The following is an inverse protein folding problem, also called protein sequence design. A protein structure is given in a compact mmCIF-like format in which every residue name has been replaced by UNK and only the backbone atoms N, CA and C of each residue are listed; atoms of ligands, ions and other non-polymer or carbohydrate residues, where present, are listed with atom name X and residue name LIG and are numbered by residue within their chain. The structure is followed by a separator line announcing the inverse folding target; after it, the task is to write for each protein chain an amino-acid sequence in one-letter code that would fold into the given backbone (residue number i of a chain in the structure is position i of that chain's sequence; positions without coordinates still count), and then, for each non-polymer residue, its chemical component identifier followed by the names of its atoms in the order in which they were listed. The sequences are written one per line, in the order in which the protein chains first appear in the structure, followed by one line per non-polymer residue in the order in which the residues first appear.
data_IF_368398197676
#
_entry.id   IF_368398197676
#
_cell.length_a   1.000
_cell.length_b   1.000
_cell.length_c   1.000
_cell.angle_alpha   90.00
_cell.angle_beta   90.00
_cell.angle_gamma   90.00
#
_symmetry.space_group_name_H-M   'P 1'
#
loop_
_entity.id
_entity.type
_entity.pdbx_description
1 polymer ?
#
# COMPACT_ATOMS: atom_id res chain seq x y z
N UNK A 1 -14.52 -16.90 38.42
CA UNK A 1 -16.07 -16.45 37.89
C UNK A 1 -16.19 -14.57 37.49
N UNK A 2 -16.54 -15.04 36.44
CA UNK A 2 -16.75 -13.00 35.24
C UNK A 2 -16.97 -12.30 35.55
N UNK A 3 -15.93 -11.49 35.73
CA UNK A 3 -16.33 -9.81 35.54
C UNK A 3 -17.23 -9.57 34.30
N UNK A 4 -18.11 -10.06 33.55
CA UNK A 4 -18.74 -9.80 32.88
C UNK A 4 -19.80 -9.68 32.68
N UNK A 5 -20.99 -9.20 34.06
CA UNK A 5 -22.27 -9.22 34.09
C UNK A 5 -23.09 -7.99 34.99
N UNK A 6 -22.33 -6.61 34.93
CA UNK A 6 -22.47 -5.79 35.43
C UNK A 6 -22.56 -4.52 34.78
N UNK A 7 -22.78 -4.79 33.05
CA UNK A 7 -23.07 -3.79 32.37
C UNK A 7 -24.37 -4.43 31.45
N UNK A 8 -24.66 -5.08 31.95
CA UNK A 8 -26.30 -5.80 31.09
C UNK A 8 -27.62 -5.30 31.72
N UNK A 9 -27.82 -3.95 32.43
CA UNK A 9 -28.94 -3.64 32.82
C UNK A 9 -29.55 -2.80 32.71
N UNK A 10 -29.07 -1.77 31.28
CA UNK A 10 -29.74 -0.31 31.21
C UNK A 10 -30.01 -0.15 29.68
N UNK A 11 -30.69 -1.62 29.08
CA UNK A 11 -31.32 -1.06 27.95
C UNK A 11 -32.84 -1.99 27.58
N UNK A 12 -33.89 -2.20 27.79
CA UNK A 12 -34.45 -2.68 27.58
C UNK A 12 -35.77 -1.71 27.97
N UNK A 13 -36.79 -1.19 27.33
CA UNK A 13 -38.39 -0.67 27.58
C UNK A 13 -38.29 1.11 27.30
N UNK A 14 -38.36 1.62 26.18
CA UNK A 14 -39.84 2.07 25.65
C UNK A 14 -39.41 2.24 24.37
N UNK A 15 -41.06 1.52 24.10
CA UNK A 15 -41.12 1.90 22.35
C UNK A 15 -41.86 3.24 22.14
N UNK A 16 -42.09 3.25 20.14
CA UNK A 16 -42.92 3.75 19.66
C UNK A 16 -43.23 5.27 20.17
N UNK A 17 -43.17 6.56 19.41
CA UNK A 17 -43.95 7.53 18.10
C UNK A 17 -43.25 7.17 17.40
N UNK A 18 -44.03 6.95 15.88
CA UNK A 18 -43.77 7.39 14.70
C UNK A 18 -44.34 8.59 14.22
N UNK A 19 -43.74 9.75 14.06
CA UNK A 19 -44.26 10.84 13.39
C UNK A 19 -44.07 10.56 11.61
N UNK A 20 -44.85 10.31 10.86
CA UNK A 20 -44.30 10.70 8.90
C UNK A 20 -44.51 12.21 9.08
N UNK A 21 -43.57 12.35 8.19
CA UNK A 21 -43.43 13.52 7.69
C UNK A 21 -43.10 13.60 6.45
N UNK A 22 -43.74 14.04 5.67
CA UNK A 22 -43.89 13.01 4.20
C UNK A 22 -42.41 14.96 3.19
N UNK A 23 -41.58 14.35 3.40
CA UNK A 23 -40.87 15.08 2.40
C UNK A 23 -40.82 14.54 0.67
N UNK A 24 -40.94 15.66 -0.26
CA UNK A 24 -40.93 15.10 -1.92
C UNK A 24 -40.15 14.12 -2.30
N UNK A 25 -40.18 13.04 -2.97
CA UNK A 25 -39.16 11.75 -3.17
C UNK A 25 -38.42 12.81 -4.28
N UNK A 26 -38.87 13.61 -4.78
CA UNK A 26 -38.37 14.33 -5.70
C UNK A 26 -36.54 15.48 -5.48
N UNK A 27 -37.10 15.80 -4.43
CA UNK A 27 -36.17 17.12 -4.11
C UNK A 27 -34.91 16.31 -2.90
N UNK A 28 -35.35 14.89 -2.41
CA UNK A 28 -34.31 14.16 -1.93
C UNK A 28 -33.53 13.40 -2.88
N UNK A 29 -33.63 13.15 -3.72
CA UNK A 29 -33.10 12.30 -4.93
C UNK A 29 -32.00 13.55 -5.09
N UNK A 30 -32.39 14.71 -5.88
CA UNK A 30 -31.48 15.65 -6.10
C UNK A 30 -30.34 16.16 -5.74
N UNK A 31 -30.40 16.29 -3.78
CA UNK A 31 -29.86 16.42 -3.25
C UNK A 31 -28.86 14.96 -2.60
N UNK A 32 -29.44 14.11 -3.18
CA UNK A 32 -28.46 12.82 -2.62
C UNK A 32 -27.55 12.27 -3.63
N UNK A 33 -27.93 12.89 -4.89
CA UNK A 33 -27.11 12.74 -5.98
C UNK A 33 -26.15 14.23 -6.26
N UNK A 34 -26.38 15.04 -6.17
CA UNK A 34 -25.47 16.35 -5.56
C UNK A 34 -24.12 16.16 -4.28
N UNK A 35 -24.55 15.59 -3.59
CA UNK A 35 -23.60 15.19 -2.37
C UNK A 35 -22.46 14.01 -3.12
N UNK A 36 -22.46 14.60 -4.41
CA UNK A 36 -21.20 13.74 -4.70
C UNK A 36 -19.81 13.78 -3.59
N UNK A 37 -19.75 12.74 -3.03
CA UNK A 37 -18.97 12.99 -1.57
C UNK A 37 -17.33 13.91 -2.04
N UNK A 38 -17.05 14.76 -1.16
CA UNK A 38 -15.70 15.41 -1.70
C UNK A 38 -14.55 14.21 -1.62
N UNK A 39 -13.68 14.64 -2.50
CA UNK A 39 -12.48 13.18 -3.15
C UNK A 39 -11.81 13.48 -1.39
N UNK A 40 -11.42 12.56 -1.13
CA UNK A 40 -10.19 12.92 -0.14
C UNK A 40 -9.16 12.97 -0.56
N UNK A 41 -9.06 12.99 -1.75
CA UNK A 41 -7.54 13.67 -2.03
C UNK A 41 -7.65 15.35 -2.96
N UNK A 42 -6.75 15.80 -3.31
CA UNK A 42 -6.63 17.18 -3.31
C UNK A 42 -6.77 16.71 -5.17
N UNK A 43 -7.28 17.35 -6.10
CA UNK A 43 -7.29 17.76 -7.27
C UNK A 43 -6.46 18.47 -7.71
N UNK A 44 -5.67 17.39 -9.10
CA UNK A 44 -4.80 18.13 -9.76
C UNK A 44 -4.98 19.64 -10.08
N UNK A 45 -6.27 19.66 -10.71
CA UNK A 45 -6.90 20.94 -11.04
C UNK A 45 -5.70 21.30 -12.22
N UNK A 46 -5.31 20.79 -13.18
CA UNK A 46 -4.41 20.99 -14.46
C UNK A 46 -3.57 21.74 -14.10
N UNK A 47 -2.87 21.36 -13.21
CA UNK A 47 -1.18 20.71 -12.46
C UNK A 47 -1.07 19.74 -12.31
N UNK A 48 0.02 19.05 -13.71
CA UNK A 48 0.79 18.08 -13.66
C UNK A 48 1.60 17.08 -12.34
N UNK A 49 1.53 16.49 -12.21
CA UNK A 49 2.89 15.62 -11.08
C UNK A 49 4.40 16.26 -11.33
N UNK A 50 4.54 16.27 -12.61
CA UNK A 50 5.88 16.92 -13.35
C UNK A 50 5.98 17.93 -12.65
N UNK A 51 5.09 19.32 -12.65
CA UNK A 51 5.29 20.35 -12.53
C UNK A 51 5.04 20.72 -10.79
N UNK A 52 4.31 19.62 -10.01
CA UNK A 52 4.29 19.94 -8.63
C UNK A 52 5.65 18.88 -8.05
N UNK A 53 6.33 18.44 -8.94
CA UNK A 53 7.62 17.61 -8.22
C UNK A 53 9.03 18.66 -8.63
N UNK A 54 8.80 19.44 -10.21
CA UNK A 54 9.77 20.04 -10.16
C UNK A 54 9.84 21.13 -9.56
N UNK A 55 8.54 21.54 -9.00
CA UNK A 55 8.43 23.16 -7.95
C UNK A 55 8.66 22.68 -6.94
N UNK A 56 8.85 21.03 -5.87
CA UNK A 56 9.25 20.51 -4.91
C UNK A 56 8.26 21.03 -3.71
N UNK A 57 6.65 20.67 -4.61
CA UNK A 57 5.19 21.33 -3.52
C UNK A 57 5.73 20.52 -2.66
N UNK A 58 6.33 19.16 -2.43
CA UNK A 58 6.00 18.01 -1.04
C UNK A 58 7.53 18.66 -0.37
N UNK A 59 8.53 19.42 -0.77
CA UNK A 59 9.19 19.78 0.28
C UNK A 59 8.67 21.01 1.03
N UNK A 60 8.46 20.62 2.48
CA UNK A 60 8.09 21.75 3.47
C UNK A 60 9.21 22.78 3.95
N UNK A 61 9.25 23.77 4.14
CA UNK A 61 10.30 24.71 4.84
C UNK A 61 10.62 24.24 6.02
N UNK A 62 10.03 23.46 7.07
CA UNK A 62 10.60 23.49 8.30
C UNK A 62 11.21 21.79 8.15
N UNK A 63 12.17 21.31 6.93
CA UNK A 63 12.62 20.29 6.88
C UNK A 63 11.40 18.61 6.99
N UNK A 64 10.52 18.86 6.76
CA UNK A 64 9.84 18.20 6.46
C UNK A 64 8.90 17.88 5.18
N UNK A 65 8.70 16.96 5.02
CA UNK A 65 7.69 16.95 3.40
C UNK A 65 6.14 16.78 3.80
N UNK A 66 5.35 17.88 2.26
CA UNK A 66 4.38 17.65 2.64
C UNK A 66 3.65 17.15 1.19
N UNK A 67 2.22 16.38 1.70
CA UNK A 67 1.78 15.48 0.84
C UNK A 67 0.79 16.94 0.03
N UNK A 68 0.95 17.74 -1.01
CA UNK A 68 0.01 18.05 -1.98
C UNK A 68 -1.09 17.57 -2.86
N UNK A 69 -1.10 16.29 -2.53
CA UNK A 69 -2.23 15.11 -3.33
C UNK A 69 -3.26 14.76 -2.32
N UNK A 70 -2.42 14.86 -0.92
CA UNK A 70 -3.85 14.78 -0.33
C UNK A 70 -4.90 15.98 0.73
N UNK A 71 -5.75 15.44 1.08
CA UNK A 71 -6.32 16.90 1.42
C UNK A 71 -5.39 16.98 3.10
N UNK A 72 -4.78 18.97 2.79
CA UNK A 72 -4.54 19.25 4.25
C UNK A 72 -5.67 18.98 5.50
N UNK A 73 -5.57 17.78 5.94
CA UNK A 73 -6.17 17.71 7.19
C UNK A 73 -5.84 18.01 8.21
N UNK A 74 -5.47 19.32 8.68
CA UNK A 74 -5.59 19.84 10.26
C UNK A 74 -5.14 18.98 11.01
N UNK A 75 -3.81 18.23 11.30
CA UNK A 75 -3.23 17.53 11.66
C UNK A 75 -4.88 16.02 12.50
N UNK A 76 -3.84 15.26 11.41
CA UNK A 76 -4.60 13.49 11.79
C UNK A 76 -4.52 14.13 13.63
N UNK A 77 -5.58 14.09 14.34
CA UNK A 77 -5.74 14.08 15.93
C UNK A 77 -5.37 12.41 16.27
N UNK A 78 -3.95 12.69 17.45
CA UNK A 78 -3.99 11.52 17.82
C UNK A 78 -5.07 10.43 18.73
N UNK A 79 -6.37 11.64 19.18
CA UNK A 79 -7.70 11.38 19.40
C UNK A 79 -8.20 10.57 18.19
N UNK A 80 -8.25 10.69 17.06
CA UNK A 80 -8.56 10.06 15.95
C UNK A 80 -8.91 8.71 15.49
N UNK A 81 -7.36 8.22 16.01
CA UNK A 81 -6.71 7.26 16.14
C UNK A 81 -7.50 6.33 17.18
N UNK A 82 -7.19 7.11 18.20
CA UNK A 82 -8.15 6.67 19.56
C UNK A 82 -9.35 6.51 19.56
N UNK A 83 -9.93 7.44 18.91
CA UNK A 83 -11.62 7.43 18.92
C UNK A 83 -11.98 6.00 17.74
N UNK A 84 -11.41 5.73 16.83
CA UNK A 84 -11.54 4.68 16.27
C UNK A 84 -11.08 3.49 17.03
N UNK A 85 -10.26 3.14 17.61
CA UNK A 85 -9.78 2.15 18.16
C UNK A 85 -10.33 1.75 19.57
N UNK A 86 -11.18 3.06 19.88
CA UNK A 86 -12.22 2.52 21.12
C UNK A 86 -13.86 2.90 21.32
N UNK A 87 -13.97 3.34 19.94
CA UNK A 87 -15.41 3.98 19.81
C UNK A 87 -15.99 3.49 18.83
N UNK A 88 -15.45 2.93 17.62
CA UNK A 88 -15.94 2.69 16.37
C UNK A 88 -16.35 1.15 16.52
N UNK A 89 -17.48 1.03 15.99
CA UNK A 89 -17.92 -0.68 15.75
C UNK A 89 -17.30 -0.79 14.14
N UNK A 90 -16.37 -1.71 15.09
CA UNK A 90 -16.07 -2.95 13.79
C UNK A 90 -17.39 -3.41 13.24
N UNK A 91 -17.66 -3.80 11.94
CA UNK A 91 -18.79 -4.46 10.88
C UNK A 91 -17.84 -5.39 10.71
N UNK A 92 -17.01 -5.79 10.71
CA UNK A 92 -15.72 -7.30 10.57
C UNK A 92 -15.86 -7.90 11.97
N UNK A 93 -16.49 -7.61 13.31
CA UNK A 93 -16.03 -7.94 14.22
C UNK A 93 -16.55 -9.78 14.05
N UNK A 94 -17.52 -10.33 13.66
CA UNK A 94 -17.96 -11.39 13.41
C UNK A 94 -16.42 -12.08 12.75
N UNK A 95 -15.98 -11.64 11.40
CA UNK A 95 -15.59 -12.27 11.09
C UNK A 95 -13.45 -12.40 11.25
N UNK A 96 -13.24 -12.01 12.50
CA UNK A 96 -11.89 -11.67 12.26
C UNK A 96 -11.19 -12.96 13.46
N UNK A 97 -12.44 -13.60 14.49
CA UNK A 97 -11.46 -14.65 15.04
C UNK A 97 -11.19 -15.75 14.17
N UNK A 98 -11.38 -15.88 12.94
CA UNK A 98 -11.73 -17.14 12.29
C UNK A 98 -10.51 -16.98 10.77
N UNK A 99 -9.79 -15.78 10.99
CA UNK A 99 -8.86 -15.38 10.39
C UNK A 99 -7.37 -17.00 9.76
N UNK A 100 -7.35 -17.03 8.59
CA UNK A 100 -6.91 -17.65 8.28
C UNK A 100 -5.26 -17.90 8.36
N UNK A 101 -4.68 -18.56 8.95
CA UNK A 101 -2.77 -18.28 8.56
C UNK A 101 -2.37 -19.09 7.72
N UNK A 102 -2.09 -18.80 6.50
CA UNK A 102 -1.03 -18.76 5.37
C UNK A 102 0.25 -19.02 5.42
N UNK A 103 0.67 -20.03 5.52
CA UNK A 103 2.24 -19.80 5.53
C UNK A 103 3.30 -19.84 4.55
N UNK A 104 4.06 -19.11 3.85
CA UNK A 104 4.53 -18.67 2.88
C UNK A 104 5.38 -19.72 2.48
N UNK A 105 5.69 -20.32 1.23
CA UNK A 105 6.29 -21.48 0.83
C UNK A 105 6.41 -20.76 -0.55
N UNK A 106 7.82 -20.96 -1.31
CA UNK A 106 8.20 -20.16 -2.34
C UNK A 106 8.76 -21.44 -3.11
N UNK A 107 8.74 -21.85 -4.56
CA UNK A 107 9.53 -22.77 -5.27
C UNK A 107 10.62 -21.91 -5.93
N UNK A 108 11.37 -21.90 -4.81
CA UNK A 108 12.68 -21.12 -5.38
C UNK A 108 13.74 -21.57 -6.44
N UNK A 109 13.89 -23.12 -6.60
CA UNK A 109 14.26 -23.69 -7.81
C UNK A 109 13.78 -23.07 -8.83
N UNK A 110 12.27 -23.23 -8.95
CA UNK A 110 11.81 -22.99 -10.55
C UNK A 110 11.88 -21.26 -10.69
N UNK A 111 11.90 -20.38 -9.85
CA UNK A 111 11.92 -19.10 -9.70
C UNK A 111 13.95 -18.81 -10.28
N UNK A 112 14.24 -19.57 -9.23
CA UNK A 112 16.26 -19.70 -9.91
C UNK A 112 16.33 -20.16 -11.58
N UNK A 113 15.76 -20.72 -11.85
CA UNK A 113 15.71 -21.50 -12.83
C UNK A 113 15.34 -20.60 -14.32
N UNK A 114 14.30 -20.00 -14.12
CA UNK A 114 13.13 -19.14 -15.21
C UNK A 114 14.99 -18.47 -16.13
N UNK A 115 13.78 -17.83 -16.69
CA UNK A 115 14.57 -17.13 -17.89
C UNK A 115 13.51 -15.79 -17.96
N UNK A 116 14.26 -14.53 -18.39
CA UNK A 116 13.73 -13.53 -18.38
C UNK A 116 13.11 -12.78 -16.90
N UNK A 117 12.03 -12.60 -17.02
CA UNK A 117 11.24 -11.69 -16.05
C UNK A 117 10.45 -12.62 -15.09
N UNK A 118 9.97 -12.42 -13.81
CA UNK A 118 9.28 -13.00 -12.69
C UNK A 118 9.03 -12.79 -11.51
N UNK A 119 7.70 -12.69 -11.33
CA UNK A 119 7.48 -11.71 -9.94
C UNK A 119 6.94 -13.08 -8.72
N UNK A 120 7.53 -12.59 -7.85
CA UNK A 120 6.80 -13.50 -7.01
C UNK A 120 6.52 -12.96 -5.74
N UNK A 121 5.08 -13.34 -5.15
CA UNK A 121 4.52 -12.34 -3.76
C UNK A 121 4.87 -13.32 -2.91
N UNK A 122 5.65 -12.08 -2.21
CA UNK A 122 6.27 -13.11 -0.45
C UNK A 122 5.21 -12.87 0.27
N UNK A 123 4.88 -11.83 0.82
CA UNK A 123 4.21 -11.52 1.77
C UNK A 123 3.90 -9.68 1.80
N UNK A 124 2.70 -9.28 2.56
CA UNK A 124 2.28 -7.86 2.80
C UNK A 124 2.81 -7.07 1.04
N UNK A 125 3.45 -5.95 1.59
CA UNK A 125 4.18 -5.30 0.09
C UNK A 125 5.11 -6.06 -0.30
N UNK A 126 5.87 -6.85 0.48
CA UNK A 126 6.97 -7.61 0.08
C UNK A 126 7.04 -8.45 -1.41
N UNK A 127 7.36 -7.86 -2.56
CA UNK A 127 7.31 -8.70 -3.51
C UNK A 127 8.85 -8.87 -4.28
N UNK A 128 9.45 -10.16 -4.69
CA UNK A 128 10.37 -10.13 -5.28
C UNK A 128 10.26 -10.27 -6.96
N UNK A 129 11.47 -9.28 -7.44
CA UNK A 129 11.29 -9.27 -8.95
C UNK A 129 12.62 -9.89 -9.35
N UNK A 130 12.51 -11.04 -10.16
CA UNK A 130 13.72 -11.63 -10.73
C UNK A 130 13.43 -10.96 -12.34
N UNK A 131 14.72 -10.30 -12.34
CA UNK A 131 15.16 -9.56 -13.80
C UNK A 131 16.05 -10.04 -14.55
N UNK A 132 16.24 -11.04 -15.78
CA UNK A 132 16.87 -11.67 -16.22
C UNK A 132 17.86 -12.09 -14.95
N UNK A 133 19.09 -12.21 -14.57
CA UNK A 133 19.66 -12.49 -14.23
C UNK A 133 19.88 -11.85 -12.57
N UNK A 134 19.34 -10.89 -12.45
CA UNK A 134 19.35 -10.01 -11.09
C UNK A 134 18.04 -10.02 -10.19
N UNK A 135 17.93 -9.81 -8.82
CA UNK A 135 16.85 -9.71 -8.06
C UNK A 135 16.65 -8.67 -7.35
N UNK A 136 15.42 -8.09 -7.81
CA UNK A 136 15.07 -6.90 -7.09
C UNK A 136 14.02 -6.85 -5.93
N UNK A 137 14.04 -6.72 -4.64
CA UNK A 137 12.97 -7.10 -3.41
C UNK A 137 12.96 -5.63 -3.18
N UNK A 138 11.05 -5.78 -3.21
CA UNK A 138 10.11 -4.44 -2.61
C UNK A 138 9.97 -4.38 -1.16
N UNK A 139 9.87 -3.73 -0.65
CA UNK A 139 9.36 -3.34 1.22
C UNK A 139 9.69 -4.51 1.71
N UNK A 140 10.83 -5.58 2.06
CA UNK A 140 11.18 -6.35 2.66
C UNK A 140 10.69 -6.34 4.22
N UNK A 141 9.84 -7.72 4.08
CA UNK A 141 9.34 -7.56 5.63
C UNK A 141 8.85 -9.05 6.04
N UNK A 142 10.12 -9.77 6.91
CA UNK A 142 10.13 -11.63 6.88
C UNK A 142 9.29 -11.41 8.11
N UNK A 143 9.16 -10.46 9.34
CA UNK A 143 8.90 -11.06 10.75
C UNK A 143 7.92 -10.04 11.19
N UNK A 144 7.51 -10.34 12.31
CA UNK A 144 6.45 -9.73 13.18
C UNK A 144 7.17 -8.55 13.05
N UNK A 145 5.77 -7.41 12.54
CA UNK A 145 6.03 -5.99 12.61
C UNK A 145 6.10 -5.58 14.40
N UNK A 146 5.36 -5.52 15.10
CA UNK A 146 5.44 -5.17 16.52
C UNK A 146 4.17 -6.20 17.44
N UNK A 147 4.76 -6.30 18.89
CA UNK A 147 4.53 -7.36 19.18
C UNK A 147 2.70 -8.20 19.51
N UNK A 148 2.09 -6.63 19.19
CA UNK A 148 0.77 -6.80 19.39
C UNK A 148 0.20 -7.04 17.94
N UNK A 149 0.87 -7.13 16.85
CA UNK A 149 0.20 -7.14 15.53
C UNK A 149 0.46 -8.35 15.18
N UNK A 150 -0.27 -9.63 14.93
CA UNK A 150 -0.06 -10.76 14.48
C UNK A 150 0.31 -10.77 13.16
N UNK A 151 1.20 -11.78 12.55
CA UNK A 151 1.52 -12.18 11.75
C UNK A 151 0.48 -13.62 11.04
N UNK A 152 -0.06 -13.16 9.71
CA UNK A 152 -1.35 -14.13 9.48
C UNK A 152 -0.74 -14.94 7.57
N UNK A 153 0.81 -14.91 7.64
CA UNK A 153 1.70 -15.21 6.94
C UNK A 153 2.99 -15.44 6.87
N UNK A 154 3.38 -15.99 7.98
CA UNK A 154 4.81 -16.29 8.38
C UNK A 154 5.41 -16.85 7.27
N UNK A 155 6.52 -16.63 6.66
CA UNK A 155 7.64 -17.58 6.33
C UNK A 155 7.79 -18.60 6.59
N UNK A 156 7.21 -19.76 5.84
CA UNK A 156 7.70 -21.32 5.72
C UNK A 156 9.16 -22.26 5.15
N UNK A 157 10.37 -20.96 5.00
CA UNK A 157 11.31 -20.88 4.53
C UNK A 157 12.30 -20.17 5.09
N UNK A 158 13.36 -20.89 5.17
CA UNK A 158 14.49 -20.09 5.96
C UNK A 158 15.26 -18.77 4.62
N UNK A 159 15.38 -17.82 5.15
CA UNK A 159 16.02 -16.74 4.14
C UNK A 159 17.33 -16.93 3.41
N UNK A 160 18.06 -18.02 3.84
CA UNK A 160 19.11 -18.81 3.11
C UNK A 160 18.69 -19.25 1.81
N UNK A 161 17.55 -19.80 1.84
CA UNK A 161 17.42 -20.29 0.82
C UNK A 161 16.49 -19.75 -0.70
N UNK A 162 16.45 -17.82 -0.05
CA UNK A 162 16.24 -16.98 -1.26
C UNK A 162 17.64 -16.85 -2.06
N UNK A 163 17.35 -16.35 -3.36
CA UNK A 163 18.39 -16.14 -4.26
C UNK A 163 19.19 -14.62 -3.68
N UNK A 164 20.07 -14.39 -4.04
CA UNK A 164 21.21 -13.69 -3.52
C UNK A 164 20.06 -11.95 -4.24
N UNK A 165 19.94 -10.86 -3.35
CA UNK A 165 19.42 -10.03 -3.92
C UNK A 165 20.27 -8.61 -3.84
N UNK A 166 19.69 -8.02 -5.53
CA UNK A 166 21.35 -6.99 -5.31
C UNK A 166 20.77 -5.79 -5.86
N UNK A 167 19.19 -5.35 -5.53
CA UNK A 167 18.43 -4.39 -5.25
C UNK A 167 17.10 -4.01 -4.66
N UNK A 168 17.35 -3.30 -3.02
CA UNK A 168 16.05 -3.47 -2.52
C UNK A 168 15.71 -2.06 -2.90
N UNK A 169 14.31 -2.02 -2.78
CA UNK A 169 13.27 -0.82 -3.30
C UNK A 169 12.27 -0.55 -2.33
N UNK A 170 12.51 0.89 -1.76
CA UNK A 170 11.90 1.21 -0.08
C UNK A 170 10.81 1.96 -0.68
N UNK A 171 9.74 2.05 -0.70
CA UNK A 171 8.62 2.88 -1.12
C UNK A 171 8.25 4.00 0.19
N UNK A 172 8.24 3.75 1.33
CA UNK A 172 7.85 4.35 2.32
C UNK A 172 8.35 3.75 3.59
N UNK A 173 8.82 4.51 5.01
CA UNK A 173 9.36 4.28 6.09
C UNK A 173 8.03 3.68 7.37
N UNK A 174 6.81 3.37 6.74
CA UNK A 174 6.44 2.58 7.91
C UNK A 174 6.93 1.57 8.23
N UNK A 175 6.45 0.67 8.89
CA UNK A 175 7.31 -0.40 10.03
C UNK A 175 7.46 -1.63 9.31
N UNK A 176 6.05 -1.83 8.65
CA UNK A 176 5.46 -2.51 7.80
C UNK A 176 6.09 -2.70 6.07
N UNK A 177 6.64 -1.61 5.73
CA UNK A 177 7.39 -1.60 4.66
C UNK A 177 9.00 -1.71 4.82
N UNK A 178 9.42 -0.26 6.04
CA UNK A 178 11.28 -0.53 6.00
C UNK A 178 11.31 -1.14 7.45
N UNK A 179 11.51 -2.51 7.82
CA UNK A 179 11.16 -3.47 8.97
C UNK A 179 13.49 -3.61 8.89
N UNK A 180 13.84 -2.89 10.14
CA UNK A 180 15.29 -3.22 10.37
C UNK A 180 16.07 -4.98 10.07
N UNK A 181 14.97 -5.40 10.68
CA UNK A 181 15.37 -6.45 11.35
C UNK A 181 15.65 -7.54 9.81
N UNK A 182 14.34 -7.21 8.78
CA UNK A 182 14.45 -7.62 7.68
C UNK A 182 15.82 -7.07 6.62
N UNK A 183 15.80 -5.81 6.95
CA UNK A 183 17.18 -5.37 6.02
C UNK A 183 18.27 -5.83 6.20
N UNK A 184 18.68 -6.17 8.06
CA UNK A 184 20.05 -6.66 8.29
C UNK A 184 20.17 -8.03 7.87
N UNK A 185 18.89 -8.64 7.53
CA UNK A 185 19.18 -10.00 7.01
C UNK A 185 20.29 -9.86 5.43
N UNK A 186 20.25 -8.90 4.80
CA UNK A 186 20.86 -8.91 3.42
C UNK A 186 22.13 -8.69 3.80
N UNK A 187 23.12 -8.91 2.30
CA UNK A 187 24.35 -8.34 2.16
C UNK A 187 24.71 -6.96 2.12
N UNK A 188 25.66 -6.15 3.14
CA UNK A 188 25.91 -4.99 3.56
C UNK A 188 26.47 -4.54 1.75
N UNK A 189 26.43 -5.35 0.95
CA UNK A 189 26.60 -4.35 -0.88
C UNK A 189 25.72 -4.64 -1.66
N UNK A 190 23.93 -5.35 -0.65
CA UNK A 190 23.01 -5.28 -1.64
C UNK A 190 22.51 -3.41 -2.01
N UNK A 191 22.66 -3.34 -3.12
CA UNK A 191 22.14 -1.65 -3.47
C UNK A 191 20.84 -1.52 -2.72
N UNK A 192 20.94 -0.50 -2.49
CA UNK A 192 18.93 0.21 -1.56
C UNK A 192 19.03 1.50 -2.12
N UNK A 193 17.66 1.71 -3.36
CA UNK A 193 17.01 2.45 -4.11
C UNK A 193 16.18 3.09 -2.41
N UNK A 194 16.13 4.00 -2.11
CA UNK A 194 15.01 4.74 -1.21
C UNK A 194 14.63 6.10 -1.06
N UNK A 195 13.40 6.23 -0.82
CA UNK A 195 13.34 8.00 -0.86
C UNK A 195 13.48 8.75 -0.14
N UNK A 196 14.58 10.14 0.07
CA UNK A 196 14.86 10.87 0.37
C UNK A 196 14.03 10.69 2.17
N UNK A 197 15.99 11.28 2.97
CA UNK A 197 15.26 11.03 4.45
C UNK A 197 15.21 9.60 5.29
N UNK A 198 16.05 8.88 4.95
CA UNK A 198 16.54 7.51 5.49
C UNK A 198 17.78 7.49 5.58
N UNK A 199 18.81 8.33 5.84
CA UNK A 199 20.40 8.52 5.72
C UNK A 199 20.59 7.56 7.26
N UNK A 200 20.04 8.16 8.20
CA UNK A 200 20.57 7.44 9.60
C UNK A 200 20.25 6.19 9.84
N UNK A 201 19.07 5.84 9.15
CA UNK A 201 18.63 4.72 9.49
C UNK A 201 19.50 3.81 9.09
N UNK A 202 19.69 3.82 7.28
CA UNK A 202 20.34 2.48 6.88
C UNK A 202 22.11 2.23 7.26
N UNK A 203 22.53 3.98 8.05
CA UNK A 203 24.15 4.54 8.25
C UNK A 203 24.06 2.99 9.74
N UNK A 204 22.70 3.33 10.37
CA UNK A 204 23.10 2.43 11.18
C UNK A 204 22.82 0.91 10.88
N UNK A 205 22.96 0.58 10.40
CA UNK A 205 22.61 -0.90 9.34
C UNK A 205 23.73 -1.45 8.53
N UNK A 206 24.86 -0.24 8.60
CA UNK A 206 26.15 -0.31 7.44
C UNK A 206 25.54 -0.73 6.09
N UNK A 207 24.73 -0.26 5.68
CA UNK A 207 24.17 -0.27 4.21
C UNK A 207 24.64 0.61 3.71
N UNK A 208 25.81 1.06 3.40
CA UNK A 208 26.03 2.26 2.58
C UNK A 208 25.88 2.61 1.05
N UNK A 209 25.78 1.32 0.37
CA UNK A 209 25.73 1.33 -1.16
C UNK A 209 24.26 1.95 -1.25
N UNK A 210 23.97 2.91 -1.65
CA UNK A 210 22.43 3.80 -1.70
C UNK A 210 22.24 4.57 -2.68
N UNK A 211 21.15 4.71 -3.77
CA UNK A 211 20.80 6.12 -4.35
C UNK A 211 18.81 6.34 -3.53
N UNK A 212 19.40 7.39 -2.98
CA UNK A 212 18.66 8.21 -2.57
C UNK A 212 17.66 9.21 -3.49
N UNK A 213 16.50 8.95 -3.70
CA UNK A 213 15.76 9.51 -5.14
C UNK A 213 14.41 10.40 -4.80
N UNK A 214 14.43 11.61 -5.13
CA UNK A 214 13.15 12.48 -5.04
C UNK A 214 12.42 12.17 -6.18
N UNK A 215 10.93 12.70 -6.04
CA UNK A 215 9.46 12.54 -7.47
C UNK A 215 10.48 13.00 -8.44
N UNK A 216 10.28 11.44 -9.27
CA UNK A 216 10.72 12.22 -11.16
C UNK A 216 12.25 11.88 -11.41
N UNK A 217 13.11 11.11 -9.71
CA UNK A 217 14.72 11.15 -10.08
C UNK A 217 14.42 9.70 -10.67
N UNK A 218 15.57 9.49 -11.48
CA UNK A 218 15.91 8.08 -11.73
C UNK A 218 17.12 7.69 -11.29
N UNK A 219 17.40 6.60 -11.00
CA UNK A 219 18.24 5.39 -10.59
C UNK A 219 18.22 4.60 -12.13
N UNK A 220 19.58 4.47 -12.48
CA UNK A 220 19.77 3.48 -13.92
C UNK A 220 20.72 2.67 -13.61
N UNK A 221 21.47 1.23 -13.80
CA UNK A 221 22.29 0.71 -13.91
C UNK A 221 23.24 -0.09 -15.12
N UNK A 222 22.42 0.69 -16.47
CA UNK A 222 22.76 0.73 -17.72
C UNK A 222 22.03 -0.22 -18.41
N UNK A 223 21.47 -0.82 -17.61
CA UNK A 223 19.98 -2.60 -17.85
C UNK A 223 18.65 -2.07 -17.65
N UNK A 224 18.42 -1.46 -16.54
CA UNK A 224 17.47 -0.79 -16.34
C UNK A 224 17.26 0.34 -15.82
N UNK A 225 15.90 0.73 -15.69
CA UNK A 225 15.66 2.42 -15.24
C UNK A 225 14.55 2.24 -14.21
N UNK A 226 14.72 3.03 -13.09
CA UNK A 226 14.05 2.68 -12.12
C UNK A 226 13.46 4.13 -11.69
N UNK A 227 12.55 4.95 -11.71
CA UNK A 227 12.12 6.18 -11.59
C UNK A 227 10.96 6.08 -10.50
N UNK A 228 11.45 6.98 -9.76
CA UNK A 228 10.49 7.23 -7.82
C UNK A 228 9.53 8.32 -8.50
N UNK A 229 8.12 7.78 -8.23
CA UNK A 229 6.89 8.68 -8.95
C UNK A 229 6.13 9.28 -7.36
N UNK A 230 5.56 10.22 -7.53
CA UNK A 230 4.63 10.49 -6.26
C UNK A 230 3.71 9.24 -5.82
N UNK A 231 2.72 9.32 -4.50
CA UNK A 231 1.99 8.80 -4.06
C UNK A 231 1.14 9.66 -3.23
N UNK A 232 0.02 9.65 -3.11
CA UNK A 232 -1.37 10.00 -1.85
C UNK A 232 -0.71 9.50 -0.68
N UNK A 233 0.36 9.50 -0.02
CA UNK A 233 0.31 8.70 1.40
C UNK A 233 1.44 9.53 2.32
N UNK A 234 1.59 9.24 3.36
CA UNK A 234 2.74 9.64 4.45
C UNK A 234 3.54 8.64 5.29
N UNK A 235 4.42 9.17 5.75
CA UNK A 235 5.57 8.35 6.47
C UNK A 235 5.83 8.84 7.92
N UNK A 236 5.45 8.02 8.50
CA UNK A 236 6.39 7.70 10.37
C UNK A 236 7.11 6.79 10.94
N UNK A 237 8.01 7.30 11.45
CA UNK A 237 9.19 6.19 12.42
C UNK A 237 9.03 6.28 13.75
N UNK A 238 8.81 7.69 14.06
CA UNK A 238 9.29 8.06 15.44
C UNK A 238 8.06 9.23 15.80
N UNK A 239 6.91 8.67 16.74
CA UNK A 239 6.02 9.70 16.94
C UNK A 239 6.34 10.56 18.23
N UNK A 240 7.26 11.19 18.41
CA UNK A 240 7.69 11.99 18.84
C UNK A 240 8.03 13.17 18.31
N UNK A 241 8.56 12.46 17.09
CA UNK A 241 9.47 13.31 16.42
C UNK A 241 8.29 13.91 15.24
N UNK A 242 7.49 12.98 15.59
CA UNK A 242 6.01 13.27 14.49
C UNK A 242 6.43 12.93 12.94
N UNK A 243 5.42 12.89 12.05
CA UNK A 243 5.03 12.37 10.86
C UNK A 243 6.09 13.11 9.50
N UNK A 244 6.58 12.39 8.25
CA UNK A 244 6.92 13.19 7.02
C UNK A 244 8.35 13.88 6.99
N UNK A 245 9.12 13.08 8.19
CA UNK A 245 10.75 13.53 8.02
C UNK A 245 11.25 13.15 6.78
N UNK A 246 10.53 12.10 6.15
CA UNK A 246 11.44 11.23 4.96
C UNK A 246 9.70 11.56 4.06
N UNK A 247 10.27 11.15 2.66
CA UNK A 247 10.18 10.92 1.25
C UNK A 247 9.00 9.90 1.41
N UNK A 248 8.18 9.40 0.71
CA UNK A 248 7.36 8.15 0.46
C UNK A 248 6.87 8.75 -1.26
N UNK A 249 6.52 7.41 -1.57
CA UNK A 249 6.27 7.51 -3.71
C UNK A 249 6.06 6.05 -3.85
N UNK A 250 6.20 6.31 -5.11
CA UNK A 250 5.55 4.54 -5.96
C UNK A 250 7.05 4.57 -7.05
N UNK A 251 6.86 3.54 -7.59
CA UNK A 251 8.39 3.31 -8.45
C UNK A 251 7.51 2.81 -9.88
N UNK A 252 8.12 3.26 -10.79
CA UNK A 252 8.37 2.48 -12.62
C UNK A 252 9.60 2.04 -12.60
N UNK A 253 9.24 0.61 -12.68
CA UNK A 253 10.73 -0.24 -13.06
C UNK A 253 10.65 -0.78 -14.66
N UNK A 254 11.69 -0.04 -15.63
CA UNK A 254 11.81 -0.38 -16.96
C UNK A 254 12.92 -1.39 -16.66
N UNK A 255 12.49 -2.62 -16.87
CA UNK A 255 12.84 -3.80 -16.75
C UNK A 255 14.42 -4.30 -17.95
N UNK A 256 15.47 -5.14 -17.70
CA UNK A 256 16.04 -5.65 -18.35
C UNK A 256 15.32 -6.51 -19.35
N UNK A 257 14.41 -7.70 -18.90
CA UNK A 257 13.86 -8.10 -20.04
C UNK A 257 12.72 -7.27 -20.79
N UNK A 258 13.05 -5.75 -20.55
CA UNK A 258 12.22 -5.03 -21.53
C UNK A 258 10.55 -4.74 -21.40
N UNK A 259 9.96 -5.39 -20.31
CA UNK A 259 8.93 -4.81 -19.45
C UNK A 259 8.68 -3.97 -18.75
N UNK A 260 7.86 -2.87 -18.17
CA UNK A 260 7.37 -1.96 -17.51
C UNK A 260 6.76 -2.40 -16.36
N UNK A 261 7.00 -2.20 -15.20
CA UNK A 261 6.63 -2.78 -13.67
C UNK A 261 6.29 -0.94 -12.91
N UNK A 262 5.07 -1.49 -12.50
CA UNK A 262 4.77 -0.01 -11.67
C UNK A 262 4.23 -0.60 -10.43
N UNK A 263 5.12 -0.01 -9.53
CA UNK A 263 4.52 -0.42 -8.21
C UNK A 263 4.10 1.08 -6.99
N UNK A 264 2.99 0.93 -6.66
CA UNK A 264 2.26 1.44 -6.11
C UNK A 264 2.99 2.30 -4.35
N UNK A 265 3.36 1.17 -3.59
CA UNK A 265 3.21 1.23 -2.87
C UNK A 265 2.02 2.05 -2.01
N UNK A 266 2.32 2.26 -0.62
CA UNK A 266 0.89 2.50 -0.26
C UNK A 266 0.43 3.99 -0.85
N UNK A 267 -0.61 4.18 -0.77
CA UNK A 267 -1.38 5.19 -1.26
C UNK A 267 -2.76 5.09 -1.90
N UNK A 268 -3.40 6.59 -0.94
CA UNK A 268 -4.63 6.57 -1.41
C UNK A 268 -5.09 6.90 -3.02
N UNK A 269 -6.32 6.80 -2.89
CA UNK A 269 -6.59 7.51 -4.62
C UNK A 269 -6.65 8.92 -4.72
N UNK A 270 -6.05 9.28 -5.74
CA UNK A 270 -5.68 11.15 -6.34
C UNK A 270 -5.96 10.14 -7.98
N UNK A 271 -6.30 12.08 -8.55
CA UNK A 271 -6.32 11.81 -10.11
C UNK A 271 -4.84 11.91 -11.18
N UNK A 272 -3.97 12.06 -10.09
CA UNK A 272 -2.79 11.64 -10.95
C UNK A 272 -2.14 10.62 -11.90
N UNK A 273 -3.39 9.67 -11.53
CA UNK A 273 -3.01 8.14 -12.24
C UNK A 273 -3.14 8.01 -13.51
N UNK A 274 -3.95 8.35 -14.42
CA UNK A 274 -4.25 8.81 -15.66
C UNK A 274 -2.28 9.41 -15.95
N UNK A 275 -1.90 10.44 -15.60
CA UNK A 275 -0.55 10.75 -16.01
C UNK A 275 0.46 9.62 -15.79
N UNK A 276 0.68 8.95 -15.03
CA UNK A 276 1.24 8.17 -15.26
C UNK A 276 1.09 7.23 -16.00
N UNK A 277 -0.04 6.36 -16.17
CA UNK A 277 -0.33 5.78 -17.29
C UNK A 277 -0.12 6.65 -19.00
N UNK A 278 -0.14 7.62 -19.12
CA UNK A 278 0.02 8.36 -20.41
C UNK A 278 1.75 8.28 -20.42
N UNK A 279 2.60 8.47 -19.24
CA UNK A 279 3.96 8.51 -19.54
C UNK A 279 4.77 7.48 -19.97
N UNK A 280 4.16 6.31 -19.01
CA UNK A 280 4.65 4.56 -18.94
C UNK A 280 3.58 3.67 -19.88
N UNK A 281 4.43 2.99 -20.53
CA UNK A 281 3.30 1.57 -20.94
C UNK A 281 3.88 0.46 -20.38
N UNK A 282 2.96 0.34 -18.91
CA UNK A 282 3.12 -0.44 -18.20
C UNK A 282 2.21 -1.83 -18.32
N UNK A 283 3.71 -3.35 -18.73
CA UNK A 283 2.99 -4.21 -18.53
C UNK A 283 2.11 -5.13 -17.32
N UNK A 284 2.45 -4.75 -16.02
CA UNK A 284 2.17 -5.11 -14.75
C UNK A 284 1.69 -4.15 -14.18
N UNK A 285 1.00 -3.59 -13.54
CA UNK A 285 0.77 -2.42 -11.78
C UNK A 285 0.69 -3.63 -11.33
N UNK A 286 1.82 -3.18 -9.79
CA UNK A 286 1.35 -3.80 -8.58
C UNK A 286 0.96 -2.67 -7.46
N UNK A 287 -0.24 -3.27 -6.73
CA UNK A 287 -1.07 -2.04 -6.27
C UNK A 287 -1.35 -3.12 -4.79
N UNK A 288 -1.12 -2.09 -4.26
CA UNK A 288 -1.18 -2.20 -2.31
C UNK A 288 -2.43 -1.74 -2.46
N UNK A 289 -3.52 -2.98 -2.03
CA UNK A 289 -4.28 -3.23 -1.33
C UNK A 289 -5.01 -3.73 -0.18
N UNK A 290 -5.05 -2.88 0.86
CA UNK A 290 -5.28 -3.42 2.19
C UNK A 290 -5.37 -1.99 3.25
N UNK A 291 -5.72 -2.33 4.16
CA UNK A 291 -6.00 -1.46 5.21
C UNK A 291 -7.23 -0.10 5.25
N UNK A 292 -8.03 -0.66 4.57
CA UNK A 292 -8.92 0.49 3.71
C UNK A 292 -10.25 0.54 4.33
N UNK A 293 -10.60 0.06 5.63
CA UNK A 293 -11.26 -0.09 6.76
C UNK A 293 -10.76 0.76 7.78
N UNK A 294 -11.30 1.33 8.88
CA UNK A 294 -12.89 2.20 8.00
C UNK A 294 -12.60 3.06 6.85
N UNK A 295 -13.61 3.18 5.84
CA UNK A 295 -13.41 4.32 5.15
C UNK A 295 -13.50 5.85 5.43
N UNK A 296 -13.66 6.15 6.37
CA UNK A 296 -13.70 7.49 7.16
C UNK A 296 -12.37 8.16 7.67
N UNK A 297 -11.33 6.93 8.03
CA UNK A 297 -10.22 6.96 8.72
C UNK A 297 -9.42 7.11 7.47
N UNK A 298 -9.37 5.38 7.08
CA UNK A 298 -8.38 4.85 6.11
C UNK A 298 -8.55 5.82 4.27
N UNK A 299 -9.44 6.54 3.96
CA UNK A 299 -9.78 6.78 2.69
C UNK A 299 -8.34 7.69 1.99
N UNK A 300 -8.11 8.66 2.79
CA UNK A 300 -6.53 9.63 3.00
C UNK A 300 -5.38 9.10 3.01
N UNK A 301 -5.41 7.73 2.99
CA UNK A 301 -4.13 6.90 2.80
C UNK A 301 -4.25 5.39 2.01
N UNK A 302 -5.15 4.99 1.77
CA UNK A 302 -4.96 3.71 1.11
C UNK A 302 -6.58 3.73 0.48
N UNK A 303 -5.99 3.22 -0.75
CA UNK A 303 -7.15 2.79 -1.62
C UNK A 303 -8.18 1.75 -0.91
N UNK A 304 -9.71 1.55 -1.58
CA UNK A 304 -10.15 0.22 -1.20
C UNK A 304 -10.08 -0.35 -2.86
N UNK A 305 -11.47 -1.06 -2.74
CA UNK A 305 -11.33 -2.61 -4.01
C UNK A 305 -11.45 -1.58 -5.49
N UNK A 306 -12.92 -0.67 -5.38
CA UNK A 306 -13.33 0.11 -5.80
C UNK A 306 -12.11 1.21 -6.46
N UNK A 307 -11.75 1.64 -5.93
CA UNK A 307 -10.40 2.78 -6.22
C UNK A 307 -9.47 2.12 -6.66
N UNK A 308 -8.93 0.90 -6.04
CA UNK A 308 -7.76 -0.03 -6.92
C UNK A 308 -8.11 -0.55 -8.55
N UNK A 309 -9.14 -0.74 -8.72
CA UNK A 309 -9.49 -0.92 -9.89
C UNK A 309 -9.52 0.21 -10.69
N UNK A 310 -10.09 1.33 -10.24
CA UNK A 310 -10.18 3.03 -11.06
C UNK A 310 -8.58 3.29 -11.25
N UNK A 311 -7.64 2.86 -10.12
CA UNK A 311 -6.12 3.23 -10.55
C UNK A 311 -5.87 2.55 -11.53
N UNK A 312 -6.12 1.33 -11.65
CA UNK A 312 -5.49 0.32 -12.69
C UNK A 312 -5.94 0.89 -14.01
N UNK A 313 -7.28 1.14 -14.23
CA UNK A 313 -7.81 1.78 -15.06
C UNK A 313 -6.93 3.24 -15.57
N UNK A 314 -6.65 3.69 -14.93
CA UNK A 314 -6.38 5.43 -15.15
C UNK A 314 -4.67 5.27 -15.61
N UNK A 315 -4.42 3.77 -15.06
CA UNK A 315 -2.31 3.43 -15.04
C UNK A 315 -2.27 3.12 -16.82
N UNK A 316 -3.53 2.62 -17.48
CA UNK A 316 -3.55 2.17 -18.29
C UNK A 316 -2.67 0.91 -18.54
N UNK A 317 -2.17 0.18 -17.48
CA UNK A 317 -1.28 -0.89 -16.95
C UNK A 317 -2.04 -2.10 -17.60
N UNK A 318 -1.50 -3.08 -18.30
CA UNK A 318 -2.38 -4.51 -19.05
C UNK A 318 -2.50 -5.54 -18.07
N UNK A 319 -1.86 -5.75 -17.20
CA UNK A 319 -2.34 -6.67 -16.05
C UNK A 319 -2.39 -6.22 -14.54
N UNK A 320 -3.22 -6.29 -13.42
CA UNK A 320 -2.82 -6.17 -12.23
C UNK A 320 -3.10 -6.82 -11.19
N UNK A 321 -2.20 -7.19 -10.55
CA UNK A 321 -1.71 -7.29 -9.34
C UNK A 321 -1.64 -6.76 -8.20
N UNK A 322 -2.26 -7.29 -6.88
CA UNK A 322 -2.23 -6.54 -5.70
C UNK A 322 -1.28 -7.09 -4.58
N UNK A 323 -1.02 -6.64 -3.75
CA UNK A 323 -0.21 -6.62 -2.57
C UNK A 323 -0.70 -6.10 -1.54
N UNK A 324 -0.04 -6.22 -0.04
CA UNK A 324 -0.49 -5.30 1.02
C UNK A 324 -2.29 -5.82 1.97
N UNK A 325 -1.84 -7.32 1.49
CA UNK A 325 -2.86 -8.18 1.97
C UNK A 325 -2.78 -9.66 2.56
N UNK A 326 -3.20 -10.13 3.46
CA UNK A 326 -3.45 -11.12 4.25
C UNK A 326 -2.43 -11.70 5.07
N UNK A 327 -1.43 -10.85 5.38
CA UNK A 327 -0.38 -10.42 6.40
C UNK A 327 -0.69 -10.26 8.04
N UNK A 328 -0.86 -8.71 7.85
CA UNK A 328 -0.88 -7.44 9.17
C UNK A 328 -2.09 -7.28 9.21
N UNK A 329 -2.74 -7.49 10.08
CA UNK A 329 -4.21 -6.73 10.14
C UNK A 329 -4.35 -5.40 11.14
N UNK A 330 -3.82 -4.37 9.84
CA UNK A 330 -3.88 -2.75 9.99
C UNK A 330 -4.75 -2.16 9.72
N UNK A 331 -6.27 -1.96 9.15
CA UNK A 331 -7.31 -2.17 8.84
C UNK A 331 -8.58 -2.67 9.70
N UNK A 332 -9.68 -2.55 9.89
CA UNK A 332 -10.78 -3.21 10.21
C UNK A 332 -11.51 -4.53 9.71
N UNK A 333 -10.96 -4.18 8.16
CA UNK A 333 -11.17 -5.42 7.43
C UNK A 333 -10.13 -6.82 7.43
N UNK A 334 -10.75 -7.80 7.57
CA UNK A 334 -9.83 -9.24 7.91
C UNK A 334 -8.96 -9.35 6.39
N UNK A 335 -7.83 -10.19 7.03
CA UNK A 335 -6.63 -9.56 6.00
C UNK A 335 -6.50 -10.40 5.01
N UNK A 336 -7.79 -11.79 4.50
CA UNK A 336 -8.19 -11.95 3.54
C UNK A 336 -9.00 -12.25 2.80
N UNK A 337 -9.35 -10.59 3.14
CA UNK A 337 -10.86 -10.51 2.36
C UNK A 337 -10.32 -9.41 1.05
N UNK A 338 -9.29 -8.32 1.01
CA UNK A 338 -8.39 -7.76 0.02
C UNK A 338 -8.87 -8.76 -1.85
N UNK A 339 -8.51 -9.80 -1.86
CA UNK A 339 -8.83 -10.65 -2.89
C UNK A 339 -9.76 -10.93 -3.17
N UNK A 340 -10.83 -11.01 -2.57
CA UNK A 340 -12.01 -11.51 -2.73
C UNK A 340 -13.17 -9.96 -3.14
N UNK A 341 -13.29 -8.90 -2.49
CA UNK A 341 -13.71 -8.10 -2.83
C UNK A 341 -13.14 -7.44 -4.39
N UNK A 342 -12.00 -7.52 -4.46
CA UNK A 342 -11.35 -6.91 -5.78
C UNK A 342 -11.72 -7.67 -6.96
N UNK A 343 -11.71 -9.26 -6.27
CA UNK A 343 -12.42 -10.34 -7.59
C UNK A 343 -13.85 -10.01 -7.74
N UNK A 344 -14.62 -9.10 -7.27
CA UNK A 344 -16.15 -9.06 -7.33
C UNK A 344 -15.98 -7.63 -8.04
N UNK A 345 -15.11 -6.87 -8.14
CA UNK A 345 -15.29 -5.41 -8.44
C UNK A 345 -14.64 -5.58 -10.00
N UNK A 346 -13.60 -6.19 -10.18
CA UNK A 346 -13.01 -6.98 -11.37
C UNK A 346 -13.92 -7.34 -12.26
N UNK A 347 -14.81 -8.39 -11.59
CA UNK A 347 -16.07 -9.32 -12.19
C UNK A 347 -17.24 -8.27 -13.04
N UNK A 348 -17.38 -7.28 -12.08
CA UNK A 348 -18.37 -6.23 -12.64
C UNK A 348 -17.68 -5.28 -13.49
N UNK A 349 -17.10 -5.13 -13.70
CA UNK A 349 -16.20 -4.12 -14.68
C UNK A 349 -15.67 -5.03 -16.00
N UNK A 350 -15.90 -6.45 -16.12
CA UNK A 350 -14.89 -7.44 -17.25
C UNK A 350 -13.95 -7.30 -17.38
N UNK A 351 -13.04 -7.14 -16.18
CA UNK A 351 -11.28 -6.92 -16.33
C UNK A 351 -11.13 -7.86 -15.42
N UNK A 352 -11.59 -9.27 -15.32
CA UNK A 352 -10.83 -9.91 -14.99
C UNK A 352 -9.79 -10.99 -15.17
N UNK A 353 -9.58 -11.15 -16.54
CA UNK A 353 -9.32 -11.85 -17.49
C UNK A 353 -7.78 -11.16 -17.36
N UNK A 354 -7.64 -9.71 -16.62
CA UNK A 354 -6.62 -9.03 -16.62
C UNK A 354 -5.87 -8.73 -15.34
N UNK A 355 -6.67 -9.48 -14.26
CA UNK A 355 -5.69 -9.71 -13.06
C UNK A 355 -4.97 -11.23 -13.40
N UNK A 356 -3.95 -10.92 -12.61
CA UNK A 356 -2.87 -11.81 -11.23
C UNK A 356 -3.12 -12.12 -10.43
N UNK A 357 -4.11 -13.37 -10.18
CA UNK A 357 -4.47 -13.76 -8.89
C UNK A 357 -3.28 -14.60 -8.22
N UNK A 358 -2.06 -13.92 -7.62
CA UNK A 358 -0.94 -14.77 -6.66
C UNK A 358 -1.51 -14.53 -5.14
N UNK A 359 -1.60 -15.76 -4.69
CA UNK A 359 -1.37 -16.08 -3.72
C UNK A 359 0.18 -16.25 -2.35
N UNK A 360 0.00 -15.80 -1.58
CA UNK A 360 1.53 -16.10 -1.25
C UNK A 360 1.94 -16.76 -1.25
N UNK A 361 3.86 -16.67 -2.07
CA UNK A 361 4.58 -17.73 -2.47
C UNK A 361 4.96 -18.16 -3.75
N UNK A 362 3.62 -18.00 -4.45
CA UNK A 362 3.16 -17.87 -6.23
C UNK A 362 4.28 -16.90 -6.66
N UNK A 363 4.76 -17.16 -7.88
CA UNK A 363 5.26 -16.33 -8.84
C UNK A 363 4.60 -16.55 -10.54
N UNK A 364 4.36 -15.42 -10.98
CA UNK A 364 4.25 -15.16 -12.53
C UNK A 364 5.34 -15.14 -13.30
N UNK A 365 5.24 -15.72 -14.50
CA UNK A 365 6.48 -15.36 -15.22
C UNK A 365 6.08 -14.29 -16.34
N UNK A 366 6.83 -13.71 -16.78
CA UNK A 366 6.26 -11.82 -18.01
C UNK A 366 6.60 -12.57 -19.31
#
# INVERSE_FOLDING_TARGET
MNRRNFFRSLSTGLKSVALFHFIPASMATAARVAELEKPHYTPLNGVSLRQLAAGKAHHGTNGRFLNPLGHVRRRRKFGELLYWKLFSENSFSPYLDEQPVTPVQVDWPSVKNSQGLSVTFLKHATVLIKDVDQYLIVDPVFNDVLWFIKDYSPLAFDLDQMPKVDHILITHGHYDHLDKRSLASFDRKTHVISPLGYDNLFAGLNMHRRTHLDWYDVYTDGRREITFLPSNHWTMRNPLTGPNRSLWGSYVIKTAAGKTIYVSGDTAFFDGFHEIGRQFDIDLAIINLGAYEPRWFMAPSHMNPRETVEAFKQLRAKQLMIAHWGTFRLGDEPVHFPPMDLQKIMQEEGLLNRWVDLRHGQTVYL
#
